data_IF_470503897749
#
_entry.id   IF_470503897749
#
_cell.length_a   1.000
_cell.length_b   1.000
_cell.length_c   1.000
_cell.angle_alpha   90.00
_cell.angle_beta   90.00
_cell.angle_gamma   90.00
#
_symmetry.space_group_name_H-M   'P 1'
#
loop_
_entity.id
_entity.type
_entity.pdbx_description
1 polymer ?
#
# COMPACT_ATOMS: atom_id res chain seq x y z
N UNK A 1 -19.69 7.27 4.23
CA UNK A 1 -19.05 8.05 3.17
C UNK A 1 -17.79 7.87 3.18
N UNK A 2 -16.92 6.65 3.02
CA UNK A 2 -15.52 6.19 3.00
C UNK A 2 -14.95 4.91 1.39
N UNK A 3 -14.64 5.32 0.83
CA UNK A 3 -14.47 4.32 0.01
C UNK A 3 -12.94 4.91 -0.79
N UNK A 4 -11.89 5.03 -0.50
CA UNK A 4 -10.60 5.24 -0.69
C UNK A 4 -10.13 4.28 -1.19
N UNK A 5 -10.24 3.75 -2.33
CA UNK A 5 -9.62 2.47 -3.03
C UNK A 5 -9.86 0.67 -2.95
N UNK A 6 -9.16 -0.12 -3.14
CA UNK A 6 -9.25 -1.13 -2.79
C UNK A 6 -7.87 -1.62 -1.67
N UNK A 7 -8.22 -2.22 -0.40
CA UNK A 7 -7.84 -2.80 0.77
C UNK A 7 -6.89 -4.03 0.54
N UNK A 8 -6.17 -3.27 1.14
CA UNK A 8 -4.98 -4.71 0.79
C UNK A 8 -3.83 -5.04 1.65
N UNK A 9 -3.06 -5.93 1.79
CA UNK A 9 -2.14 -6.63 2.16
C UNK A 9 -0.99 -6.74 2.03
N UNK A 10 0.49 -5.87 1.53
CA UNK A 10 1.43 -6.69 1.57
C UNK A 10 2.44 -7.55 2.17
N UNK A 11 2.47 -8.38 1.98
CA UNK A 11 3.16 -9.81 2.45
C UNK A 11 4.66 -9.63 2.12
N UNK A 12 5.56 -9.33 2.60
CA UNK A 12 7.24 -9.19 2.05
C UNK A 12 7.83 -10.59 2.94
N UNK A 13 8.67 -11.54 2.01
CA UNK A 13 8.98 -12.15 2.80
C UNK A 13 10.20 -12.54 1.78
N UNK A 14 11.78 -11.93 2.34
CA UNK A 14 12.87 -12.54 2.05
C UNK A 14 12.80 -11.79 0.45
N UNK A 15 12.91 -10.56 0.35
CA UNK A 15 12.56 -10.41 -1.47
C UNK A 15 11.47 -10.34 -2.05
N UNK A 16 10.62 -11.33 -1.52
CA UNK A 16 8.88 -11.93 -2.35
C UNK A 16 8.32 -11.23 -1.53
N UNK A 17 7.48 -10.35 -2.76
CA UNK A 17 6.35 -9.76 -2.29
C UNK A 17 5.04 -9.99 -2.76
N UNK A 18 3.53 -10.60 -2.18
CA UNK A 18 2.15 -10.91 -2.48
C UNK A 18 1.39 -9.59 -1.83
N UNK A 19 0.54 -9.29 -2.83
CA UNK A 19 -0.46 -8.31 -2.44
C UNK A 19 -1.38 -9.06 -2.28
N UNK A 20 -2.22 -8.92 -1.32
CA UNK A 20 -3.29 -9.56 -1.01
C UNK A 20 -4.30 -8.90 -0.94
N UNK A 21 -5.62 -9.07 -1.53
CA UNK A 21 -7.11 -7.80 -1.31
C UNK A 21 -7.65 -9.00 -0.18
N UNK A 22 -8.33 -7.81 0.59
CA UNK A 22 -9.47 -7.86 1.67
C UNK A 22 -10.17 -9.22 1.25
N UNK A 23 -10.60 -9.67 0.18
CA UNK A 23 -11.29 -10.96 -0.15
C UNK A 23 -10.29 -12.19 -0.05
N UNK A 24 -8.65 -11.94 0.29
CA UNK A 24 -7.94 -13.11 0.24
C UNK A 24 -7.76 -13.26 -1.11
N UNK A 25 -7.94 -12.53 -2.03
CA UNK A 25 -7.06 -12.84 -3.52
C UNK A 25 -5.85 -12.02 -3.84
N UNK A 26 -4.77 -13.15 -4.17
CA UNK A 26 -3.28 -12.62 -4.93
C UNK A 26 -3.57 -11.70 -6.08
N UNK A 27 -2.76 -10.20 -5.76
CA UNK A 27 -3.38 -9.57 -6.57
C UNK A 27 -1.85 -8.84 -7.57
N UNK A 28 -1.36 -9.57 -6.80
CA UNK A 28 0.51 -9.14 -7.06
C UNK A 28 0.94 -8.46 -8.52
N UNK A 29 0.31 -9.41 -9.19
CA UNK A 29 0.65 -8.79 -10.53
C UNK A 29 -0.11 -7.88 -11.18
N UNK A 30 -1.00 -7.36 -10.55
CA UNK A 30 -2.02 -6.17 -10.74
C UNK A 30 -1.74 -4.87 -10.10
N UNK A 31 -0.46 -5.13 -9.24
CA UNK A 31 0.34 -3.88 -8.74
C UNK A 31 1.72 -3.54 -8.70
N UNK A 32 2.29 -3.87 -10.24
CA UNK A 32 3.80 -3.98 -10.46
C UNK A 32 4.51 -2.80 -9.55
N UNK A 33 3.50 -1.91 -9.34
CA UNK A 33 4.65 -0.79 -8.48
C UNK A 33 4.64 -0.73 -7.41
N UNK A 34 3.71 -1.20 -6.89
CA UNK A 34 3.79 -1.35 -4.90
C UNK A 34 4.65 -2.82 -4.82
N UNK A 35 4.76 -4.13 -5.41
CA UNK A 35 5.30 -4.79 -5.73
C UNK A 35 6.83 -4.74 -5.48
N UNK A 36 7.38 -3.50 -6.95
CA UNK A 36 8.85 -3.46 -6.24
C UNK A 36 8.93 -2.42 -5.46
N UNK A 37 8.26 -1.51 -4.97
CA UNK A 37 8.18 -0.60 -3.26
C UNK A 37 8.23 -1.51 -2.61
N UNK A 38 7.46 -2.90 -2.76
CA UNK A 38 7.72 -3.98 -1.00
C UNK A 38 9.46 -4.38 -1.60
N UNK A 39 9.53 -5.08 -2.41
CA UNK A 39 10.73 -4.97 -2.43
C UNK A 39 12.32 -4.73 -1.93
N UNK A 40 11.76 -3.43 -1.98
CA UNK A 40 12.72 -2.09 -1.80
C UNK A 40 13.20 -1.92 -0.75
N UNK A 41 11.90 -2.28 0.51
CA UNK A 41 12.03 -1.71 2.08
C UNK A 41 13.25 -2.61 2.81
N UNK A 42 13.77 -3.69 1.91
CA UNK A 42 15.03 -4.34 2.38
C UNK A 42 14.94 -4.75 3.71
N UNK A 43 13.65 -4.85 4.16
CA UNK A 43 13.78 -6.12 5.77
C UNK A 43 13.26 -7.77 5.31
N UNK A 44 13.25 -8.84 6.19
CA UNK A 44 13.48 -9.83 6.37
C UNK A 44 11.79 -10.49 6.06
N UNK A 45 11.05 -9.91 6.89
CA UNK A 45 9.84 -10.16 6.70
C UNK A 45 8.89 -9.42 7.01
N UNK A 46 7.98 -9.05 6.64
CA UNK A 46 6.85 -7.41 6.97
C UNK A 46 5.19 -8.16 6.28
N UNK A 47 4.14 -7.28 7.06
CA UNK A 47 2.77 -7.68 6.42
C UNK A 47 2.41 -6.10 6.82
N UNK A 48 2.38 -5.32 6.17
CA UNK A 48 1.55 -3.83 5.96
C UNK A 48 0.25 -4.33 5.24
N UNK A 49 -0.57 -3.04 6.17
CA UNK A 49 -2.24 -2.92 5.86
C UNK A 49 -2.40 -1.39 5.21
N UNK A 50 -2.74 -1.61 3.76
CA UNK A 50 -3.30 -0.06 3.54
C UNK A 50 -4.18 -0.38 1.85
N UNK A 51 -4.34 0.87 1.74
CA UNK A 51 -5.55 1.07 0.74
C UNK A 51 -4.91 1.75 -1.25
N UNK A 52 -5.27 0.47 -1.69
CA UNK A 52 -4.57 0.92 -2.87
C UNK A 52 -5.18 1.75 -3.64
N UNK A 53 -4.56 3.25 -4.57
CA UNK A 53 -5.29 4.30 -5.30
C UNK A 53 -4.73 4.26 -6.31
N UNK A 54 -5.36 5.04 -7.49
CA UNK A 54 -4.81 5.76 -8.16
C UNK A 54 -5.12 7.21 -7.80
N UNK A 55 -4.28 8.01 -8.60
CA UNK A 55 -4.34 9.94 -7.91
C UNK A 55 -4.70 10.16 -9.46
N UNK A 56 -5.41 11.69 -9.37
CA UNK A 56 -5.34 12.38 -10.55
C UNK A 56 -5.04 13.13 -10.94
N UNK A 57 -4.79 14.02 -11.59
CA UNK A 57 -3.54 15.29 -12.14
C UNK A 57 -3.60 16.33 -11.03
N UNK A 58 -4.62 16.38 -9.88
CA UNK A 58 -4.65 17.34 -8.91
C UNK A 58 -3.92 15.94 -7.46
N UNK A 59 -3.38 15.39 -7.77
CA UNK A 59 -3.00 14.38 -6.80
C UNK A 59 -3.51 13.79 -5.63
N UNK A 60 -5.78 13.77 -6.03
CA UNK A 60 -5.85 12.78 -4.86
C UNK A 60 -6.68 11.74 -5.53
N UNK A 61 -6.65 10.75 -4.83
CA UNK A 61 -7.39 9.30 -4.78
C UNK A 61 -8.58 9.59 -5.84
N UNK A 62 -8.32 8.77 -7.00
CA UNK A 62 -9.70 8.33 -7.72
C UNK A 62 -9.89 6.73 -7.66
N UNK A 63 -10.78 6.49 -7.32
CA UNK A 63 -11.51 5.00 -7.61
C UNK A 63 -12.23 4.71 -8.71
N UNK A 64 -12.72 5.33 -9.73
CA UNK A 64 -12.72 5.59 -10.74
C UNK A 64 -12.21 5.02 -11.94
N UNK A 65 -10.65 5.62 -11.53
CA UNK A 65 -9.42 5.33 -12.76
C UNK A 65 -8.54 4.08 -12.05
N UNK A 66 -8.96 3.54 -10.67
CA UNK A 66 -7.85 2.49 -10.21
C UNK A 66 -8.77 1.19 -10.67
N UNK A 67 -10.63 1.06 -10.47
CA UNK A 67 -11.32 0.04 -11.10
C UNK A 67 -10.42 0.74 -12.87
N UNK A 68 -10.54 1.42 -13.71
CA UNK A 68 -10.42 1.11 -14.83
C UNK A 68 -8.87 0.72 -15.39
N UNK A 69 -8.39 0.91 -14.66
CA UNK A 69 -6.54 0.69 -14.65
C UNK A 69 -6.59 -0.67 -14.36
N UNK A 70 -7.71 -1.52 -13.62
CA UNK A 70 -7.71 -2.96 -13.21
C UNK A 70 -8.63 -3.69 -14.18
N UNK A 71 -8.64 -2.90 -15.29
CA UNK A 71 -9.72 -3.23 -16.07
C UNK A 71 -11.36 -3.39 -15.95
N UNK A 72 -11.94 -2.40 -15.40
CA UNK A 72 -13.24 -2.17 -14.90
C UNK A 72 -13.89 -3.58 -14.20
N UNK A 73 -15.00 -3.68 -14.27
CA UNK A 73 -15.74 -5.00 -13.79
C UNK A 73 -15.26 -6.09 -13.82
N UNK A 74 -14.47 -6.69 -12.94
CA UNK A 74 -13.90 -8.35 -13.20
C UNK A 74 -12.59 -7.93 -14.18
N UNK A 75 -12.29 -6.75 -14.18
CA UNK A 75 -10.80 -6.68 -15.26
C UNK A 75 -9.63 -7.38 -14.49
N UNK A 76 -8.87 -8.10 -15.19
CA UNK A 76 -7.86 -8.03 -15.09
C UNK A 76 -5.99 -7.61 -15.41
N UNK A 77 -6.65 -6.56 -15.59
CA UNK A 77 -5.48 -5.51 -16.52
C UNK A 77 -4.49 -4.92 -14.70
N UNK A 78 -2.86 -4.89 -15.13
CA UNK A 78 -2.04 -3.92 -14.14
C UNK A 78 -2.83 -2.78 -14.28
N UNK A 79 -2.64 -2.31 -12.80
CA UNK A 79 -2.55 -0.74 -12.66
C UNK A 79 -1.49 -0.24 -11.96
N UNK A 80 0.05 -0.28 -13.30
CA UNK A 80 0.57 0.37 -13.30
C UNK A 80 1.64 1.64 -12.16
N UNK A 81 0.64 2.69 -11.95
CA UNK A 81 0.39 3.79 -11.51
C UNK A 81 0.00 4.04 -10.14
N UNK A 82 -0.56 2.47 -9.80
CA UNK A 82 -1.15 2.46 -8.55
C UNK A 82 -0.59 2.77 -7.56
N UNK A 83 -0.33 3.52 -6.19
CA UNK A 83 -0.09 3.49 -4.63
C UNK A 83 -1.02 2.98 -3.40
N UNK A 84 -0.01 2.38 -2.42
CA UNK A 84 -0.56 2.18 -1.37
C UNK A 84 -0.46 2.99 -0.66
N UNK A 85 -1.26 3.05 -0.08
CA UNK A 85 -1.25 4.44 1.34
C UNK A 85 -1.26 3.13 2.86
N UNK A 86 -0.24 3.27 3.09
CA UNK A 86 0.17 2.29 4.47
C UNK A 86 -0.78 2.88 5.62
N UNK A 87 -1.32 2.26 6.62
CA UNK A 87 -1.97 2.40 7.62
C UNK A 87 -1.56 1.52 8.81
N UNK A 88 -1.10 0.63 8.49
CA UNK A 88 -1.14 -0.05 9.65
C UNK A 88 0.29 -1.15 9.27
N UNK A 89 1.09 -1.81 10.74
CA UNK A 89 2.05 -2.61 10.41
C UNK A 89 1.89 -3.75 11.02
N UNK A 90 1.74 -5.12 10.77
CA UNK A 90 0.92 -6.38 11.51
C UNK A 90 1.83 -7.21 11.86
N UNK A 91 2.94 -7.36 11.12
CA UNK A 91 4.16 -8.43 11.54
C UNK A 91 5.51 -7.57 10.63
N UNK A 92 6.50 -7.96 11.33
CA UNK A 92 7.50 -7.30 11.23
C UNK A 92 9.03 -8.01 11.70
N UNK A 93 9.71 -8.75 11.10
CA UNK A 93 11.34 -9.53 10.96
C UNK A 93 10.70 -10.30 12.00
N UNK A 94 10.26 -11.18 11.50
CA UNK A 94 9.83 -12.63 12.52
C UNK A 94 8.55 -12.71 13.71
N UNK A 95 7.98 -11.71 13.37
CA UNK A 95 7.50 -10.89 15.02
C UNK A 95 5.97 -10.83 14.40
N UNK A 96 4.95 -11.23 15.17
CA UNK A 96 3.31 -10.85 15.11
C UNK A 96 3.45 -9.50 16.25
N UNK A 97 3.19 -8.76 15.47
CA UNK A 97 3.32 -6.99 16.59
C UNK A 97 1.79 -7.09 16.47
N UNK A 98 0.77 -7.30 16.42
CA UNK A 98 -0.40 -6.86 16.13
C UNK A 98 -1.25 -6.82 17.98
N UNK A 99 -0.53 -7.86 18.68
CA UNK A 99 -0.88 -7.45 20.35
C UNK A 99 -0.10 -6.36 20.47
N UNK A 100 0.41 -5.01 20.00
CA UNK A 100 0.74 -4.30 20.50
C UNK A 100 -0.24 -3.31 19.95
N UNK A 101 0.15 -1.63 21.10
CA UNK A 101 -1.37 -0.82 20.91
C UNK A 101 -0.70 -0.10 19.21
N UNK A 102 -1.73 0.30 18.68
CA UNK A 102 -1.99 0.93 17.24
C UNK A 102 -0.56 1.51 16.99
N UNK A 103 -0.45 2.69 17.94
CA UNK A 103 0.24 3.76 18.31
C UNK A 103 1.22 3.59 17.89
N UNK A 104 2.35 2.11 18.40
CA UNK A 104 3.14 1.75 18.33
C UNK A 104 3.68 1.36 16.93
N UNK A 105 2.70 0.45 16.23
CA UNK A 105 2.99 -0.17 15.20
C UNK A 105 3.07 0.63 14.24
N UNK A 106 1.77 1.83 13.97
CA UNK A 106 2.20 3.17 13.24
C UNK A 106 3.56 3.44 13.54
N UNK A 107 4.11 3.74 14.71
CA UNK A 107 5.88 4.09 14.56
C UNK A 107 6.32 3.02 14.08
N UNK A 108 6.55 2.00 14.18
CA UNK A 108 7.30 1.20 13.39
C UNK A 108 6.92 1.00 11.90
N UNK A 109 6.07 1.50 11.36
CA UNK A 109 5.49 1.68 9.86
C UNK A 109 6.11 2.74 9.38
N UNK A 110 5.83 4.00 10.07
CA UNK A 110 6.75 5.51 10.06
C UNK A 110 8.02 5.31 9.81
N UNK A 111 8.58 4.18 10.48
CA UNK A 111 9.97 4.16 10.39
C UNK A 111 10.62 3.07 9.42
N UNK A 112 9.82 2.37 9.01
CA UNK A 112 10.17 1.66 7.95
C UNK A 112 10.35 2.12 6.45
N UNK A 113 9.26 3.44 6.12
CA UNK A 113 8.58 4.08 5.20
C UNK A 113 9.72 5.99 5.15
N UNK A 114 10.51 5.50 6.13
CA UNK A 114 10.85 7.52 6.55
C UNK A 114 11.27 7.63 5.29
N UNK A 115 12.10 6.44 3.90
CA UNK A 115 12.76 7.20 2.92
C UNK A 115 12.32 6.52 1.75
N UNK A 116 11.29 6.44 1.34
CA UNK A 116 10.75 5.37 0.98
C UNK A 116 9.44 6.63 0.44
N UNK A 117 10.38 6.94 -1.61
CA UNK A 117 9.24 7.19 -1.70
C UNK A 117 8.66 6.54 -3.33
N UNK A 118 8.93 5.75 -3.27
CA UNK A 118 7.61 4.60 -4.17
C UNK A 118 6.43 4.54 -4.34
N UNK A 119 5.72 3.40 -4.79
CA UNK A 119 4.74 3.05 -4.61
C UNK A 119 3.63 2.96 -2.95
N UNK A 120 4.75 2.78 -2.15
CA UNK A 120 3.87 2.04 -0.76
C UNK A 120 4.44 4.13 -0.17
N UNK A 121 3.24 4.53 0.44
CA UNK A 121 3.82 5.92 1.14
C UNK A 121 2.67 5.50 2.31
N UNK A 122 2.95 6.42 3.59
CA UNK A 122 2.28 6.59 5.03
C UNK A 122 1.20 7.32 4.07
N UNK A 123 0.07 6.84 5.09
CA UNK A 123 -1.12 8.02 5.00
C UNK A 123 -0.86 9.31 5.69
N UNK A 124 -1.20 10.35 4.63
CA UNK A 124 -0.78 11.74 5.42
C UNK A 124 -2.38 12.21 6.42
N UNK A 125 -2.26 12.47 7.43
CA UNK A 125 -3.55 13.19 7.89
C UNK A 125 -4.12 13.52 6.78
N UNK A 126 -4.92 13.60 6.94
CA UNK A 126 -5.95 14.35 5.25
C UNK A 126 -6.22 15.86 6.22
N UNK A 127 -5.57 16.84 5.62
CA UNK A 127 -5.53 18.16 5.87
C UNK A 127 -4.42 18.79 5.87
N UNK A 128 -2.97 18.26 5.03
CA UNK A 128 -2.06 19.20 4.23
C UNK A 128 -1.84 18.60 3.20
N UNK A 129 -2.03 19.52 2.22
CA UNK A 129 -2.10 19.25 0.70
C UNK A 129 -0.73 18.34 -0.05
N UNK A 130 -1.17 17.28 -0.55
CA UNK A 130 0.33 16.70 -0.74
C UNK A 130 0.70 17.40 -1.91
N UNK A 131 1.71 17.82 -1.38
CA UNK A 131 2.63 18.80 -2.31
C UNK A 131 3.39 18.12 -2.69
N UNK A 132 3.72 16.69 -3.14
CA UNK A 132 4.40 16.40 -4.13
C UNK A 132 5.40 17.11 -4.87
N UNK A 133 6.63 17.42 -4.07
CA UNK A 133 7.90 18.62 -4.37
C UNK A 133 8.06 18.56 -5.87
N UNK A 134 8.37 19.54 -6.60
CA UNK A 134 8.55 19.77 -8.35
C UNK A 134 9.60 19.02 -8.64
#
# INVERSE_FOLDING_TARGET
MKWDGYRIAVHLNNGVARIITRGGHDWTHRFPGIEDAAKRLGVGTAILDGEAVVLDEEGRPDFGKLQNSLGGRGGKLPAGNAIMFAFDLLYFDGHDIRSMELTARRYFLESLLKNEEGAIRRKHPIGAACRIAP
#
